data_IF_596349796994
#
_entry.id   IF_596349796994
#
_cell.length_a   1.000
_cell.length_b   1.000
_cell.length_c   1.000
_cell.angle_alpha   90.00
_cell.angle_beta   90.00
_cell.angle_gamma   90.00
#
_symmetry.space_group_name_H-M   'P 1'
#
loop_
_entity.id
_entity.type
_entity.pdbx_description
1 polymer ?
#
# COMPACT_ATOMS: atom_id res chain seq x y z
N UNK A 1 7.63 -4.33 34.12
CA UNK A 1 6.29 -3.62 33.36
C UNK A 1 5.80 -2.98 33.53
N UNK A 2 5.48 -1.85 33.47
CA UNK A 2 4.41 -0.96 33.98
C UNK A 2 3.15 -1.51 34.49
N UNK A 3 2.29 -0.75 35.25
CA UNK A 3 1.15 -1.76 35.48
C UNK A 3 0.17 -1.28 34.64
N UNK A 4 0.11 -0.27 33.51
CA UNK A 4 -0.19 0.08 32.34
C UNK A 4 -0.41 -1.19 31.27
N UNK A 5 0.96 -1.30 31.18
CA UNK A 5 1.75 -1.98 30.24
C UNK A 5 1.10 -3.92 30.67
N UNK A 6 0.89 -4.06 31.69
CA UNK A 6 0.41 -5.59 32.37
C UNK A 6 -1.21 -5.52 31.66
N UNK A 7 -2.11 -3.99 32.13
CA UNK A 7 -3.53 -3.74 31.70
C UNK A 7 -3.64 -4.30 30.51
N UNK A 8 -2.45 -3.65 29.91
CA UNK A 8 -3.07 -3.32 28.28
C UNK A 8 -2.84 -4.53 27.60
N UNK A 9 -2.14 -5.77 27.96
CA UNK A 9 -1.76 -6.95 27.17
C UNK A 9 -2.92 -8.19 28.07
N UNK A 10 -3.22 -7.52 29.53
CA UNK A 10 -4.52 -8.10 29.36
C UNK A 10 -5.13 -8.09 28.87
N UNK A 11 -6.03 -6.88 28.78
CA UNK A 11 -7.37 -6.45 27.76
C UNK A 11 -6.95 -6.56 26.73
N UNK A 12 -6.35 -7.00 26.04
CA UNK A 12 -5.62 -7.09 24.34
C UNK A 12 -5.93 -8.59 24.31
N UNK A 13 -5.57 -9.47 25.37
CA UNK A 13 -5.63 -11.02 25.47
C UNK A 13 -6.98 -11.64 25.00
N UNK A 14 -7.75 -10.91 25.60
CA UNK A 14 -9.26 -11.07 26.07
C UNK A 14 -9.91 -10.33 24.39
N UNK A 15 -9.58 -9.30 24.08
CA UNK A 15 -10.40 -8.53 22.60
C UNK A 15 -10.21 -9.45 21.55
N UNK A 16 -9.43 -9.95 21.52
CA UNK A 16 -8.34 -10.24 20.07
C UNK A 16 -8.53 -11.44 19.78
N UNK A 17 -8.51 -12.72 20.84
CA UNK A 17 -8.00 -14.21 20.83
C UNK A 17 -9.60 -14.45 20.22
N UNK A 18 -10.15 -15.86 19.70
CA UNK A 18 -10.84 -16.51 19.07
C UNK A 18 -11.90 -17.16 20.75
N UNK A 19 -12.66 -17.27 20.70
CA UNK A 19 -12.99 -18.13 22.06
C UNK A 19 -14.52 -17.47 22.73
N UNK A 20 -14.77 -18.00 23.49
CA UNK A 20 -15.88 -17.84 24.56
C UNK A 20 -15.56 -16.57 25.79
N UNK A 21 -16.16 -15.24 25.92
CA UNK A 21 -15.69 -14.50 26.34
C UNK A 21 -15.17 -14.82 27.78
N UNK A 22 -16.13 -15.29 28.50
CA UNK A 22 -16.43 -15.81 30.07
C UNK A 22 -14.72 -16.43 30.72
N UNK A 23 -14.42 -17.92 29.54
CA UNK A 23 -13.18 -18.24 29.31
C UNK A 23 -12.17 -17.36 29.41
N UNK A 24 -12.01 -16.55 28.34
CA UNK A 24 -11.31 -15.29 27.88
C UNK A 24 -10.47 -14.88 28.85
N UNK A 25 -11.72 -14.02 29.47
CA UNK A 25 -11.62 -13.03 30.93
C UNK A 25 -10.61 -14.17 31.71
N UNK A 26 -11.35 -15.13 32.15
CA UNK A 26 -10.89 -16.16 33.54
C UNK A 26 -9.30 -16.60 32.81
N UNK A 27 -8.77 -17.18 31.98
CA UNK A 27 -7.81 -17.65 31.53
C UNK A 27 -6.58 -16.31 31.50
N UNK A 28 -6.92 -14.92 30.64
CA UNK A 28 -6.73 -14.12 31.19
C UNK A 28 -6.21 -13.49 32.80
N UNK A 29 -7.25 -13.34 33.28
CA UNK A 29 -7.39 -12.75 34.81
C UNK A 29 -6.26 -13.80 35.32
N UNK A 30 -6.49 -14.60 35.54
CA UNK A 30 -5.35 -16.12 35.57
C UNK A 30 -3.93 -15.81 35.69
N UNK A 31 -3.45 -15.56 34.04
CA UNK A 31 -2.39 -15.45 33.67
C UNK A 31 -1.38 -14.16 33.94
N UNK A 32 -2.09 -13.02 33.98
CA UNK A 32 -1.86 -11.75 34.22
C UNK A 32 -1.95 -11.79 35.94
N UNK A 33 -2.33 -12.47 36.59
CA UNK A 33 -2.72 -11.99 38.04
C UNK A 33 -3.61 -10.55 38.36
N UNK A 34 -4.65 -10.55 37.71
CA UNK A 34 -5.61 -9.71 37.69
C UNK A 34 -7.01 -10.04 37.92
N UNK A 35 -7.99 -9.17 38.62
CA UNK A 35 -9.17 -9.18 38.93
C UNK A 35 -9.82 -8.72 37.69
N UNK A 36 -10.70 -9.04 36.87
CA UNK A 36 -11.30 -7.85 35.77
C UNK A 36 -12.19 -7.18 36.85
N UNK A 37 -12.79 -7.45 37.56
CA UNK A 37 -13.84 -6.68 38.50
C UNK A 37 -13.45 -5.65 39.13
N UNK A 38 -12.06 -5.78 40.22
CA UNK A 38 -11.54 -4.16 40.19
C UNK A 38 -10.45 -3.76 39.63
N UNK A 39 -9.78 -4.00 37.95
CA UNK A 39 -9.63 -3.17 37.03
C UNK A 39 -10.65 -2.65 36.51
N UNK A 40 -11.71 -3.02 36.21
CA UNK A 40 -12.98 -2.63 35.37
C UNK A 40 -14.16 -2.30 36.62
N UNK A 41 -14.45 -1.06 36.91
CA UNK A 41 -15.56 -0.83 37.71
C UNK A 41 -17.15 -1.08 37.52
N UNK A 42 -17.40 -2.04 38.27
CA UNK A 42 -19.41 -2.29 38.21
C UNK A 42 -19.74 -1.45 38.34
N UNK A 43 -20.87 -1.22 37.75
CA UNK A 43 -22.17 -0.19 38.05
C UNK A 43 -23.65 -0.72 38.86
N UNK A 44 -24.21 -0.05 39.17
CA UNK A 44 -25.48 -1.06 39.66
C UNK A 44 -26.44 -1.07 37.72
N UNK A 45 -26.25 -1.04 36.68
CA UNK A 45 -26.43 -1.20 35.50
C UNK A 45 -25.94 -2.40 34.68
N UNK A 46 -24.76 -2.31 35.10
CA UNK A 46 -23.62 -3.32 34.07
C UNK A 46 -22.47 -3.88 34.90
N UNK A 47 -22.35 -5.22 34.60
CA UNK A 47 -21.32 -5.98 35.48
C UNK A 47 -19.82 -5.39 34.37
N UNK A 48 -18.52 -5.87 35.06
CA UNK A 48 -17.02 -5.83 34.36
C UNK A 48 -17.38 -6.44 33.19
N UNK A 49 -17.84 -7.55 33.51
CA UNK A 49 -17.80 -8.59 32.11
C UNK A 49 -18.83 -8.25 31.26
N UNK A 50 -19.90 -7.58 31.49
CA UNK A 50 -21.00 -6.80 30.24
C UNK A 50 -19.66 -5.58 29.81
N UNK A 51 -19.39 -5.11 30.08
CA UNK A 51 -18.97 -3.85 29.88
C UNK A 51 -17.40 -4.10 28.39
N UNK A 52 -16.66 -5.25 29.13
CA UNK A 52 -15.58 -6.19 28.48
C UNK A 52 -16.45 -6.45 26.92
N UNK A 53 -17.45 -6.85 27.44
CA UNK A 53 -17.86 -7.78 25.77
C UNK A 53 -18.77 -6.74 24.96
N UNK A 54 -19.14 -5.62 25.54
CA UNK A 54 -19.29 -4.09 24.37
C UNK A 54 -18.18 -3.69 24.11
N UNK A 55 -16.87 -3.04 24.66
CA UNK A 55 -16.05 -2.89 24.15
C UNK A 55 -15.26 -4.51 23.13
N UNK A 56 -15.08 -5.40 23.52
CA UNK A 56 -14.58 -6.19 22.34
C UNK A 56 -15.40 -6.29 21.09
N UNK A 57 -16.62 -6.18 21.11
CA UNK A 57 -17.51 -6.10 19.97
C UNK A 57 -17.44 -5.23 19.43
N UNK A 58 -17.44 -3.68 19.79
CA UNK A 58 -17.61 -2.61 19.60
C UNK A 58 -15.47 -2.66 18.80
N UNK A 59 -14.58 -2.95 19.37
CA UNK A 59 -13.00 -3.36 18.91
C UNK A 59 -13.10 -3.65 17.39
N UNK A 60 -13.48 -5.15 17.65
CA UNK A 60 -13.69 -5.86 16.28
C UNK A 60 -14.11 -5.08 15.12
N UNK A 61 -15.78 -4.35 15.56
CA UNK A 61 -16.47 -3.58 14.57
C UNK A 61 -15.51 -2.72 13.76
N UNK A 62 -14.72 -2.02 14.67
CA UNK A 62 -14.18 -0.50 14.11
C UNK A 62 -12.70 -1.27 13.43
N UNK A 63 -11.97 -2.92 13.72
CA UNK A 63 -11.20 -3.15 12.87
C UNK A 63 -11.74 -3.47 11.14
N UNK A 64 -12.99 -4.01 11.18
CA UNK A 64 -13.78 -4.42 10.26
C UNK A 64 -14.26 -2.70 9.39
N UNK A 65 -14.48 -1.87 9.86
CA UNK A 65 -14.43 -0.40 9.59
C UNK A 65 -13.06 -0.20 8.98
N UNK A 66 -12.02 -0.37 9.70
CA UNK A 66 -10.79 0.11 9.04
C UNK A 66 -10.52 -0.33 7.74
N UNK A 67 -10.68 -1.81 8.04
CA UNK A 67 -10.40 -2.83 6.46
C UNK A 67 -11.07 -2.49 5.69
N UNK A 68 -12.44 -2.14 5.75
CA UNK A 68 -13.39 -1.43 4.80
C UNK A 68 -12.98 -0.16 3.85
N UNK A 69 -12.49 0.33 4.86
CA UNK A 69 -12.08 2.21 4.79
C UNK A 69 -10.38 1.96 3.92
N UNK A 70 -9.80 1.06 4.13
CA UNK A 70 -8.40 0.93 3.51
C UNK A 70 -8.24 -0.21 2.00
N UNK A 71 -9.60 -0.94 1.80
CA UNK A 71 -9.69 -1.90 0.36
C UNK A 71 -11.10 -1.18 -0.18
N UNK A 72 -11.29 -0.26 -0.41
CA UNK A 72 -12.83 -0.34 -0.61
C UNK A 72 -13.33 -0.47 -1.99
N UNK A 73 -11.51 -0.62 -3.08
CA UNK A 73 -12.46 -1.11 -4.18
C UNK A 73 -12.19 -2.69 -4.37
N UNK A 74 -11.39 -3.15 -3.27
CA UNK A 74 -11.58 -4.78 -3.36
C UNK A 74 -12.30 -5.33 -3.05
N UNK A 75 -13.46 -4.25 -1.78
CA UNK A 75 -14.40 -4.86 -1.48
C UNK A 75 -15.70 -4.77 -2.39
N UNK A 76 -15.70 -3.60 -3.24
CA UNK A 76 -16.71 -3.58 -4.15
C UNK A 76 -16.41 -5.03 -5.11
N UNK A 77 -15.05 -5.23 -5.63
CA UNK A 77 -14.80 -6.48 -6.13
C UNK A 77 -15.33 -7.65 -5.90
N UNK A 78 -15.16 -7.53 -4.61
CA UNK A 78 -15.22 -8.95 -3.95
C UNK A 78 -17.27 -9.13 -2.93
N UNK A 79 -17.61 -8.20 -3.10
CA UNK A 79 -18.38 -7.65 -2.71
C UNK A 79 -19.09 -7.81 -0.80
N UNK A 80 -19.45 -7.42 0.02
CA UNK A 80 -19.33 -7.47 1.33
C UNK A 80 -18.97 -8.32 1.97
N UNK A 81 -20.22 -9.79 1.62
CA UNK A 81 -19.83 -11.17 2.00
C UNK A 81 -18.72 -11.59 2.25
N UNK A 82 -18.58 -11.73 0.99
CA UNK A 82 -16.98 -12.55 1.03
C UNK A 82 -15.89 -11.45 1.14
N UNK A 83 -15.66 -10.23 0.96
CA UNK A 83 -14.99 -9.68 1.65
C UNK A 83 -14.72 -9.61 2.96
N UNK A 84 -16.06 -9.78 4.14
CA UNK A 84 -16.33 -9.85 5.54
C UNK A 84 -15.19 -11.10 6.05
N UNK A 85 -15.72 -12.20 5.18
CA UNK A 85 -15.51 -13.31 5.75
C UNK A 85 -13.68 -13.17 5.54
N UNK A 86 -12.88 -13.11 4.53
CA UNK A 86 -11.26 -12.83 4.74
C UNK A 86 -10.97 -12.05 5.77
N UNK A 87 -11.52 -10.56 5.81
CA UNK A 87 -11.24 -9.93 6.81
C UNK A 87 -11.63 -10.14 8.03
N UNK A 88 -12.13 -10.97 8.33
CA UNK A 88 -12.80 -11.93 9.78
C UNK A 88 -11.25 -12.92 10.08
N UNK A 89 -11.18 -13.48 8.76
CA UNK A 89 -10.24 -14.52 8.93
C UNK A 89 -9.00 -14.11 9.02
N UNK A 90 -8.66 -12.76 8.40
CA UNK A 90 -7.31 -12.11 8.38
C UNK A 90 -6.83 -11.72 9.91
N UNK A 91 -8.13 -11.20 10.49
CA UNK A 91 -7.77 -10.12 11.84
C UNK A 91 -8.02 -11.62 12.73
N UNK A 92 -8.35 -12.76 12.72
CA UNK A 92 -7.70 -13.91 13.71
C UNK A 92 -6.51 -14.36 13.34
N UNK A 93 -6.20 -14.39 12.06
CA UNK A 93 -4.46 -15.07 12.20
C UNK A 93 -3.66 -14.23 12.68
N UNK A 94 -3.76 -12.67 12.10
CA UNK A 94 -2.99 -11.64 12.29
C UNK A 94 -3.54 -10.36 13.09
N UNK A 95 -3.49 -10.71 14.19
CA UNK A 95 -4.36 -9.64 14.99
C UNK A 95 -3.51 -8.88 15.40
N UNK A 96 -4.40 -8.00 15.68
CA UNK A 96 -3.53 -6.06 15.54
C UNK A 96 -2.24 -6.13 16.75
N UNK A 97 -1.29 -5.91 16.31
CA UNK A 97 0.10 -5.58 17.48
C UNK A 97 0.45 -4.03 17.57
N UNK A 98 0.16 -3.26 16.71
CA UNK A 98 0.76 -1.85 16.88
C UNK A 98 -1.10 -1.35 17.65
N UNK A 99 -0.41 0.09 17.65
CA UNK A 99 -1.58 1.18 18.05
C UNK A 99 -2.02 1.78 16.71
N UNK A 100 -1.24 2.18 16.37
CA UNK A 100 -1.67 2.61 14.29
C UNK A 100 -2.58 1.48 13.64
N UNK A 101 -3.71 1.72 13.84
CA UNK A 101 -4.52 1.01 12.70
C UNK A 101 -4.12 1.19 11.06
N UNK A 102 -3.23 2.42 10.68
CA UNK A 102 -2.80 2.22 9.44
C UNK A 102 -2.15 1.34 9.27
N UNK A 103 -1.07 0.31 10.49
CA UNK A 103 -0.66 -1.01 9.49
C UNK A 103 -1.33 -2.10 9.68
N UNK A 104 -2.66 -1.89 10.05
CA UNK A 104 -3.72 -2.87 10.06
C UNK A 104 -3.91 -4.00 8.84
N UNK A 105 -3.86 -3.05 7.43
CA UNK A 105 -4.33 -4.22 6.37
C UNK A 105 -3.02 -4.16 5.82
N UNK A 106 -1.71 -4.20 6.18
CA UNK A 106 -0.44 -4.56 6.13
C UNK A 106 -0.16 -5.62 5.19
N UNK A 107 -0.91 -6.54 5.90
CA UNK A 107 -0.22 -7.88 5.68
C UNK A 107 -1.55 -8.68 4.55
N UNK A 108 -2.65 -8.08 4.43
CA UNK A 108 -3.79 -8.57 3.76
C UNK A 108 -3.58 -9.13 2.33
N UNK A 109 -2.74 -8.62 1.16
CA UNK A 109 -2.66 -9.18 0.31
C UNK A 109 -1.84 -10.22 -0.06
N UNK A 110 -0.71 -10.62 0.90
CA UNK A 110 -0.58 -11.56 1.26
C UNK A 110 -1.05 -12.43 2.26
N UNK A 111 -1.83 -12.38 3.12
CA UNK A 111 -3.17 -13.35 3.61
C UNK A 111 -3.60 -13.84 2.60
N UNK A 112 -4.34 -12.94 1.48
CA UNK A 112 -5.44 -13.20 0.14
C UNK A 112 -4.46 -14.04 -0.32
N UNK A 113 -3.04 -14.14 -0.81
CA UNK A 113 -2.16 -14.93 -1.49
C UNK A 113 -2.25 -16.17 -0.79
N UNK A 114 -1.98 -16.47 0.52
CA UNK A 114 -1.64 -17.65 1.48
C UNK A 114 -3.28 -18.64 1.10
N UNK A 115 -4.07 -17.47 1.10
CA UNK A 115 -5.43 -18.44 1.40
C UNK A 115 -5.94 -18.94 0.05
N UNK A 116 -5.52 -18.80 -1.14
CA UNK A 116 -5.66 -19.82 -2.57
C UNK A 116 -5.72 -21.01 -2.04
N UNK A 117 -6.00 -21.88 -3.01
CA UNK A 117 -5.95 -23.11 -3.43
C UNK A 117 -4.11 -23.90 -3.36
N UNK A 118 -3.51 -24.27 -3.00
CA UNK A 118 -2.55 -24.95 -2.91
C UNK A 118 -2.12 -25.48 -4.22
N UNK A 119 -2.92 -25.67 -4.82
CA UNK A 119 -3.07 -26.91 -5.93
C UNK A 119 -3.24 -26.43 -7.36
N UNK A 120 -2.18 -25.03 -7.20
CA UNK A 120 -1.94 -24.71 -8.70
C UNK A 120 -1.40 -25.61 -9.98
N UNK A 121 -1.74 -26.19 -10.98
CA UNK A 121 -0.89 -26.74 -11.66
C UNK A 121 -0.28 -26.19 -12.59
N UNK A 122 0.16 -24.13 -13.02
CA UNK A 122 1.11 -23.91 -13.32
C UNK A 122 1.06 -22.14 -12.60
N UNK A 123 2.31 -21.98 -12.54
CA UNK A 123 2.90 -20.47 -12.40
C UNK A 123 2.20 -19.34 -13.24
N UNK A 124 0.75 -19.94 -14.16
CA UNK A 124 0.32 -18.71 -14.78
C UNK A 124 -0.57 -17.74 -13.79
N UNK A 125 -1.06 -16.58 -14.38
CA UNK A 125 -1.53 -15.86 -13.67
C UNK A 125 -3.04 -16.45 -13.85
N UNK A 126 -4.19 -15.99 -12.91
CA UNK A 126 -5.47 -16.70 -12.68
C UNK A 126 -6.31 -15.56 -12.46
N UNK A 127 -7.78 -15.97 -13.06
CA UNK A 127 -8.63 -14.87 -11.92
C UNK A 127 -8.20 -14.32 -10.39
N UNK A 128 -8.09 -15.75 -9.76
CA UNK A 128 -7.95 -15.75 -8.29
C UNK A 128 -6.76 -15.05 -7.57
N UNK A 129 -5.87 -14.32 -8.84
CA UNK A 129 -4.25 -13.54 -8.17
C UNK A 129 -5.25 -12.11 -8.63
N UNK A 130 -6.84 -11.42 -9.05
CA UNK A 130 -6.91 -10.39 -9.43
C UNK A 130 -7.23 -9.58 -7.75
N UNK A 131 -7.63 -10.11 -7.41
CA UNK A 131 -8.29 -10.01 -5.81
C UNK A 131 -6.80 -9.66 -4.91
N UNK A 132 -5.70 -10.29 -5.45
CA UNK A 132 -4.75 -10.04 -4.14
C UNK A 132 -4.19 -8.49 -4.79
N UNK A 133 -3.57 -8.98 -6.60
CA UNK A 133 -3.00 -7.17 -7.29
C UNK A 133 -3.85 -6.36 -6.30
N UNK A 134 -5.32 -6.17 -6.59
CA UNK A 134 -6.07 -5.34 -6.28
C UNK A 134 -5.41 -5.24 -4.79
N UNK A 135 -5.46 -5.72 -3.90
CA UNK A 135 -5.63 -5.45 -2.48
C UNK A 135 -3.40 -4.90 -2.45
N UNK A 136 -2.76 -5.02 -3.12
CA UNK A 136 -1.40 -4.77 -3.41
C UNK A 136 -1.43 -3.42 -3.58
N UNK A 137 -2.27 -2.90 -4.56
CA UNK A 137 -2.38 -1.55 -5.70
C UNK A 137 -2.87 -0.60 -4.58
N UNK A 138 -3.98 -0.91 -4.41
CA UNK A 138 -4.39 -0.35 -2.66
C UNK A 138 -4.08 0.08 -1.19
N UNK A 139 -3.15 -1.17 -1.43
CA UNK A 139 -1.99 -0.75 -0.56
C UNK A 139 -1.18 0.34 -0.37
N UNK A 140 -0.60 0.17 -1.82
CA UNK A 140 0.63 0.93 -1.95
C UNK A 140 0.15 2.78 -2.68
N UNK A 141 -1.38 2.81 -2.64
CA UNK A 141 -2.11 3.94 -2.48
C UNK A 141 -2.03 4.75 -1.52
N UNK A 142 -2.28 3.69 -0.35
CA UNK A 142 -2.61 4.36 0.96
C UNK A 142 -0.76 4.76 1.62
N UNK A 143 -0.30 4.06 0.97
CA UNK A 143 1.25 4.05 1.69
C UNK A 143 2.32 5.16 0.75
N UNK A 144 1.78 5.41 -0.47
CA UNK A 144 2.52 6.51 -1.06
C UNK A 144 1.83 7.55 -0.28
N UNK A 145 0.80 7.54 -0.55
CA UNK A 145 -0.28 8.97 0.33
C UNK A 145 0.53 9.58 1.33
N UNK A 146 0.84 8.56 2.28
CA UNK A 146 1.33 8.81 3.70
C UNK A 146 3.27 9.41 3.81
N UNK A 147 3.89 8.90 2.63
CA UNK A 147 5.29 8.43 2.80
C UNK A 147 5.53 10.57 2.23
N UNK A 148 6.57 10.66 2.33
CA UNK A 148 7.31 11.79 2.60
C UNK A 148 7.88 12.22 1.02
N UNK A 149 7.32 12.82 0.64
CA UNK A 149 7.18 13.59 -0.96
C UNK A 149 8.01 14.45 -0.87
N UNK A 150 8.34 14.89 -2.61
CA UNK A 150 8.75 16.42 -3.14
C UNK A 150 8.75 17.93 -2.25
N UNK A 151 7.81 17.88 -1.59
CA UNK A 151 7.56 19.18 -0.76
C UNK A 151 8.75 19.81 -0.20
N UNK A 152 9.01 21.11 -0.84
CA UNK A 152 9.88 21.34 0.04
C UNK A 152 11.62 21.14 -1.10
N UNK A 153 11.45 19.73 -1.65
CA UNK A 153 12.62 19.67 -2.32
C UNK A 153 13.04 20.33 -3.74
N UNK A 154 12.05 20.99 -4.26
CA UNK A 154 11.73 21.55 -5.75
C UNK A 154 12.51 22.93 -5.43
N UNK A 155 13.18 23.20 -5.99
CA UNK A 155 13.76 24.99 -6.28
C UNK A 155 12.45 24.69 -7.73
N UNK A 156 11.78 25.62 -7.94
CA UNK A 156 10.90 25.72 -9.30
C UNK A 156 12.17 26.01 -10.37
N UNK A 157 13.28 25.75 -10.98
CA UNK A 157 14.05 25.76 -11.61
C UNK A 157 13.17 26.46 -12.96
N UNK A 158 13.02 28.07 -12.74
CA UNK A 158 12.37 28.59 -13.93
C UNK A 158 13.09 28.90 -15.39
N UNK A 159 14.22 27.95 -15.48
CA UNK A 159 14.48 27.40 -17.00
C UNK A 159 14.46 26.72 -17.83
N UNK A 160 13.50 27.02 -18.30
CA UNK A 160 12.32 25.95 -19.31
C UNK A 160 13.33 24.99 -20.38
N UNK A 161 14.36 25.03 -20.21
CA UNK A 161 15.40 24.61 -21.37
C UNK A 161 15.55 23.37 -21.58
N UNK A 162 14.99 22.64 -22.27
CA UNK A 162 14.35 21.01 -22.61
C UNK A 162 15.64 20.61 -23.26
N UNK A 163 16.99 21.29 -23.84
CA UNK A 163 17.59 21.04 -24.21
C UNK A 163 18.62 19.93 -23.28
N UNK A 164 19.23 20.80 -21.95
CA UNK A 164 19.40 20.46 -20.94
C UNK A 164 19.17 18.89 -20.69
N UNK A 165 17.78 18.51 -20.88
CA UNK A 165 17.51 16.73 -20.77
C UNK A 165 18.25 15.97 -21.37
N UNK A 166 18.72 16.78 -22.66
CA UNK A 166 19.76 15.63 -23.94
C UNK A 166 20.98 15.41 -23.61
N UNK A 167 21.66 16.95 -22.89
CA UNK A 167 22.93 16.69 -23.03
C UNK A 167 23.79 17.12 -21.58
N UNK A 168 22.52 17.54 -20.62
CA UNK A 168 23.01 17.35 -19.28
C UNK A 168 22.50 16.37 -18.45
N UNK A 169 23.67 15.76 -17.78
CA UNK A 169 23.19 14.74 -16.94
C UNK A 169 23.00 14.96 -15.40
N UNK A 170 22.23 15.82 -15.29
CA UNK A 170 21.45 17.12 -14.14
C UNK A 170 20.55 15.98 -13.21
N UNK A 171 21.30 15.24 -12.35
CA UNK A 171 20.77 14.00 -11.65
C UNK A 171 19.71 13.69 -11.37
N UNK A 172 19.12 12.94 -12.38
CA UNK A 172 17.50 12.99 -12.22
C UNK A 172 17.66 11.55 -11.39
N UNK A 173 16.62 11.87 -10.26
CA UNK A 173 16.82 10.85 -9.27
C UNK A 173 15.13 10.49 -8.93
N UNK A 174 14.96 9.31 -8.78
CA UNK A 174 13.42 8.89 -8.69
C UNK A 174 13.02 9.11 -7.02
N UNK A 175 11.95 9.94 -7.10
CA UNK A 175 10.97 10.28 -5.70
C UNK A 175 10.82 9.42 -4.88
N UNK A 176 11.17 9.67 -3.59
CA UNK A 176 10.98 8.64 -2.43
C UNK A 176 9.66 7.81 -2.28
N UNK A 177 8.36 8.28 -2.84
CA UNK A 177 7.19 8.15 -2.79
C UNK A 177 6.93 7.24 -4.03
N UNK A 178 7.96 7.11 -5.32
CA UNK A 178 7.62 6.35 -6.00
C UNK A 178 7.05 4.87 -5.94
N UNK A 179 6.05 4.61 -6.56
CA UNK A 179 6.00 2.56 -6.19
C UNK A 179 6.19 1.98 -7.32
N UNK A 180 6.38 1.23 -8.34
CA UNK A 180 6.14 0.53 -9.34
C UNK A 180 5.39 -0.72 -8.87
N UNK A 181 4.52 -1.02 -9.73
CA UNK A 181 3.95 -2.38 -9.51
C UNK A 181 4.13 -2.59 -11.25
N UNK A 182 4.28 -4.28 -10.98
CA UNK A 182 4.09 -5.28 -12.83
C UNK A 182 3.15 -6.10 -11.88
N UNK A 183 2.37 -5.98 -12.89
CA UNK A 183 0.53 -6.66 -12.58
C UNK A 183 0.32 -7.51 -13.43
N UNK A 184 -0.93 -8.20 -13.35
CA UNK A 184 -1.39 -9.40 -14.68
C UNK A 184 -2.97 -8.55 -15.15
N UNK A 185 -3.15 -7.69 -14.13
CA UNK A 185 -4.57 -6.70 -14.36
C UNK A 185 -4.56 -5.63 -15.00
N UNK A 186 -4.81 -4.76 -15.83
CA UNK A 186 -5.01 -3.29 -15.92
C UNK A 186 -6.20 -2.72 -15.07
N UNK A 187 -5.48 -2.44 -13.39
CA UNK A 187 -6.28 -2.32 -12.55
C UNK A 187 -6.40 -0.84 -12.53
N UNK A 188 -6.06 0.06 -12.70
CA UNK A 188 -5.90 1.54 -13.30
C UNK A 188 -7.03 2.24 -13.65
N UNK A 189 -7.52 1.82 -14.58
CA UNK A 189 -8.81 2.10 -15.29
C UNK A 189 -10.33 2.00 -14.30
N UNK A 190 -10.11 0.59 -13.53
CA UNK A 190 -10.85 0.12 -12.76
C UNK A 190 -10.89 0.69 -11.66
N UNK A 191 -9.73 1.26 -11.12
CA UNK A 191 -10.20 1.89 -9.79
C UNK A 191 -10.82 2.87 -10.02
N UNK A 192 -10.04 3.85 -11.12
CA UNK A 192 -10.40 5.31 -11.31
C UNK A 192 -12.33 4.71 -11.55
N UNK A 193 -12.89 4.36 -12.21
CA UNK A 193 -14.20 3.80 -12.82
C UNK A 193 -15.17 3.55 -11.71
N UNK A 194 -14.76 2.70 -10.66
CA UNK A 194 -15.29 2.47 -9.09
C UNK A 194 -15.39 3.99 -8.02
N UNK A 195 -13.81 4.94 -8.70
CA UNK A 195 -14.08 5.58 -7.71
C UNK A 195 -14.55 6.88 -8.24
N UNK A 196 -15.33 6.62 -9.50
CA UNK A 196 -16.13 8.18 -9.68
C UNK A 196 -17.95 7.29 -9.38
N UNK A 197 -17.68 6.31 -9.39
CA UNK A 197 -19.22 5.70 -9.19
C UNK A 197 -19.53 5.46 -10.40
N UNK A 198 -19.39 4.64 -11.39
CA UNK A 198 -19.35 4.57 -12.77
C UNK A 198 -19.68 3.34 -12.96
N UNK A 199 -19.98 2.20 -13.60
CA UNK A 199 -20.03 0.46 -14.22
C UNK A 199 -18.86 0.16 -14.45
N UNK A 200 -17.44 -0.28 -13.47
CA UNK A 200 -16.56 -0.60 -13.96
C UNK A 200 -16.68 -1.77 -14.02
N UNK A 201 -15.73 -2.48 -15.52
CA UNK A 201 -15.71 -3.73 -16.05
C UNK A 201 -14.43 -4.48 -15.17
N UNK A 202 -14.93 -5.64 -14.56
CA UNK A 202 -13.95 -6.57 -14.47
C UNK A 202 -12.48 -6.78 -14.89
N UNK A 203 -11.12 -5.92 -15.09
CA UNK A 203 -10.26 -6.35 -15.43
C UNK A 203 -10.21 -8.25 -16.09
N UNK A 204 -9.35 -8.31 -17.43
CA UNK A 204 -9.20 -9.17 -17.58
C UNK A 204 -8.04 -9.42 -17.66
N UNK A 205 -7.25 -10.95 -17.50
CA UNK A 205 -5.55 -11.11 -17.67
C UNK A 205 -5.00 -10.66 -18.71
N UNK A 206 -4.28 -9.50 -18.43
CA UNK A 206 -3.35 -8.65 -19.08
C UNK A 206 -1.99 -7.96 -18.39
N UNK A 207 -1.08 -8.13 -18.76
CA UNK A 207 -0.08 -7.60 -18.20
C UNK A 207 -0.07 -5.98 -18.27
N UNK A 208 0.01 -5.52 -16.88
CA UNK A 208 0.33 -3.90 -17.03
C UNK A 208 1.36 -3.31 -16.12
N UNK A 209 1.68 -2.36 -16.38
CA UNK A 209 3.06 -1.86 -15.37
C UNK A 209 2.21 -0.09 -14.55
N UNK A 210 2.33 -0.02 -13.34
CA UNK A 210 1.74 0.89 -13.16
C UNK A 210 2.80 2.42 -12.12
N UNK A 211 2.75 2.96 -11.72
CA UNK A 211 3.57 3.76 -11.07
C UNK A 211 2.37 4.35 -10.37
N UNK A 212 2.86 4.65 -8.94
CA UNK A 212 2.74 5.47 -8.10
C UNK A 212 3.43 6.53 -7.25
N UNK A 213 3.10 7.65 -7.46
CA UNK A 213 3.77 8.53 -6.58
C UNK A 213 2.89 9.56 -5.95
N UNK A 214 3.50 10.56 -5.22
CA UNK A 214 2.77 11.85 -4.59
C UNK A 214 3.72 12.71 -4.79
N UNK A 215 2.96 13.98 -5.26
CA UNK A 215 3.14 15.19 -5.63
C UNK A 215 2.41 16.15 -5.27
N UNK A 216 2.69 17.69 -4.37
CA UNK A 216 2.11 18.09 -3.92
C UNK A 216 0.54 17.87 -3.46
N UNK A 217 1.09 16.92 -2.11
CA UNK A 217 -0.07 16.26 -1.71
C UNK A 217 -1.17 15.50 -2.59
N UNK A 218 -1.45 15.18 -4.21
CA UNK A 218 -1.70 14.43 -4.77
C UNK A 218 -1.06 13.21 -5.46
N UNK A 219 -1.88 11.96 -4.62
CA UNK A 219 -1.63 10.79 -5.52
C UNK A 219 -1.80 10.75 -7.10
N UNK A 220 -0.76 10.40 -7.60
CA UNK A 220 -0.73 9.86 -8.88
C UNK A 220 -0.70 8.63 -9.26
N UNK A 221 -1.63 8.02 -10.14
CA UNK A 221 -2.05 6.74 -10.33
C UNK A 221 -2.00 6.21 -11.83
N UNK A 222 -1.33 5.96 -13.13
CA UNK A 222 -0.98 5.76 -14.31
C UNK A 222 -0.71 5.02 -14.73
N UNK A 223 -1.08 3.97 -15.98
CA UNK A 223 -0.27 3.15 -16.73
C UNK A 223 1.12 3.51 -17.09
N UNK A 224 2.28 2.64 -16.83
CA UNK A 224 3.13 3.26 -18.08
C UNK A 224 3.21 1.99 -18.92
N UNK A 225 4.38 2.38 -20.21
CA UNK A 225 4.60 1.69 -21.04
C UNK A 225 5.64 0.79 -20.56
N UNK A 226 6.16 -0.31 -21.11
CA UNK A 226 7.06 -0.97 -20.53
C UNK A 226 8.33 -0.54 -20.76
N UNK A 227 9.15 0.36 -21.57
CA UNK A 227 10.06 1.27 -21.49
C UNK A 227 9.97 2.12 -20.19
N UNK A 228 9.08 2.85 -20.11
CA UNK A 228 9.01 3.95 -19.47
C UNK A 228 9.02 3.27 -18.06
N UNK A 229 8.73 2.32 -17.25
CA UNK A 229 8.96 1.33 -16.11
C UNK A 229 10.11 1.04 -15.84
N UNK A 230 10.78 0.13 -16.97
CA UNK A 230 12.45 -0.41 -17.49
C UNK A 230 12.89 0.68 -16.83
N UNK A 231 13.09 1.72 -17.44
CA UNK A 231 13.69 3.04 -17.17
C UNK A 231 13.68 3.47 -15.60
N UNK A 232 12.14 3.76 -14.99
CA UNK A 232 12.07 4.28 -13.82
C UNK A 232 13.02 2.88 -12.61
N UNK A 233 12.25 1.39 -12.49
CA UNK A 233 12.86 0.30 -12.17
C UNK A 233 14.57 0.62 -12.10
N UNK A 234 15.13 1.05 -13.34
CA UNK A 234 16.55 0.76 -13.25
C UNK A 234 17.18 2.40 -12.71
N UNK A 235 16.31 2.68 -12.60
CA UNK A 235 16.85 4.49 -12.21
C UNK A 235 16.78 4.59 -11.01
N UNK A 236 15.53 3.90 -10.09
CA UNK A 236 15.46 3.91 -8.75
C UNK A 236 16.54 3.37 -7.74
N UNK A 237 17.05 2.07 -8.98
CA UNK A 237 18.33 0.94 -8.26
C UNK A 237 19.86 1.47 -8.42
N UNK A 238 20.16 2.65 -9.54
CA UNK A 238 21.22 2.81 -9.86
C UNK A 238 21.33 4.30 -9.94
N UNK A 239 20.82 5.08 -9.83
CA UNK A 239 21.11 6.78 -9.49
C UNK A 239 21.59 7.14 -10.90
N UNK A 240 21.83 6.52 -12.02
CA UNK A 240 22.27 6.87 -13.76
C UNK A 240 21.79 6.85 -14.05
N UNK A 241 21.39 8.19 -15.13
CA UNK A 241 20.68 8.48 -16.37
C UNK A 241 20.80 7.81 -17.56
N UNK A 242 22.32 7.90 -18.07
CA UNK A 242 23.00 7.12 -18.77
C UNK A 242 22.99 5.45 -18.41
N UNK A 243 22.80 4.88 -17.45
CA UNK A 243 22.85 3.86 -17.26
C UNK A 243 21.63 3.12 -17.21
N UNK A 244 20.69 3.54 -16.57
CA UNK A 244 19.17 3.44 -16.85
C UNK A 244 18.30 3.77 -18.35
N UNK A 245 19.15 4.05 -19.01
CA UNK A 245 18.75 4.23 -20.71
C UNK A 245 19.11 2.62 -20.86
N UNK A 246 20.69 2.95 -20.91
CA UNK A 246 20.65 1.49 -21.63
C UNK A 246 19.97 0.28 -20.94
N UNK A 247 20.29 0.02 -20.03
CA UNK A 247 19.54 -1.20 -19.56
C UNK A 247 18.00 -1.36 -20.14
N UNK A 248 17.23 -0.33 -19.65
CA UNK A 248 16.15 -0.25 -20.19
C UNK A 248 15.89 -0.20 -21.64
N UNK A 249 16.69 0.76 -22.43
CA UNK A 249 16.38 0.04 -23.87
C UNK A 249 16.46 -1.40 -24.67
N UNK A 250 17.76 -2.20 -23.66
CA UNK A 250 17.48 -3.82 -23.87
C UNK A 250 16.76 -4.50 -23.49
N UNK A 251 16.39 -3.92 -22.48
CA UNK A 251 15.01 -4.92 -21.45
C UNK A 251 13.46 -4.92 -22.36
N UNK A 252 13.87 -3.63 -23.05
CA UNK A 252 12.50 -3.31 -23.74
C UNK A 252 12.46 -3.72 -25.17
N UNK A 253 13.35 -3.84 -25.55
CA UNK A 253 14.36 -4.18 -27.43
C UNK A 253 13.93 -3.30 -28.05
N UNK A 254 14.34 -2.00 -27.28
CA UNK A 254 14.25 -0.75 -28.88
C UNK A 254 15.99 -0.45 -28.44
N UNK A 255 16.10 0.70 -29.21
CA UNK A 255 17.58 1.52 -29.28
C UNK A 255 17.58 2.38 -28.70
N UNK A 256 19.06 2.70 -27.91
CA UNK A 256 19.35 3.66 -27.44
C UNK A 256 18.90 4.85 -27.54
N UNK A 257 19.00 5.52 -29.26
CA UNK A 257 18.84 6.69 -29.65
C UNK A 257 16.98 6.54 -29.20
N UNK A 258 16.04 5.63 -29.99
CA UNK A 258 15.03 6.21 -29.77
C UNK A 258 14.81 6.21 -28.19
N UNK A 259 14.91 5.27 -27.49
CA UNK A 259 14.49 5.37 -25.74
C UNK A 259 15.14 6.84 -25.86
N UNK A 260 15.77 7.54 -25.77
CA UNK A 260 16.14 8.78 -25.42
C UNK A 260 15.58 9.86 -26.21
N UNK A 261 14.74 9.55 -27.12
CA UNK A 261 13.66 10.61 -27.96
C UNK A 261 12.36 10.13 -27.33
N UNK A 262 11.78 9.08 -27.06
CA UNK A 262 10.84 9.29 -26.05
C UNK A 262 10.91 9.68 -24.69
N UNK A 263 11.93 9.67 -24.15
CA UNK A 263 12.23 10.13 -22.87
C UNK A 263 12.42 11.76 -22.58
N UNK A 264 12.85 12.47 -24.12
CA UNK A 264 12.79 13.72 -23.81
C UNK A 264 11.21 13.99 -23.72
N UNK A 265 9.88 13.68 -24.68
CA UNK A 265 8.83 13.58 -24.65
C UNK A 265 8.25 13.60 -23.27
N UNK A 266 8.56 12.47 -22.64
CA UNK A 266 8.21 11.64 -21.19
C UNK A 266 8.49 12.65 -20.15
N UNK A 267 9.78 12.95 -19.82
CA UNK A 267 10.42 13.54 -18.73
C UNK A 267 9.37 14.97 -18.15
N UNK A 268 9.24 15.67 -19.04
CA UNK A 268 8.20 16.55 -18.48
C UNK A 268 6.73 16.03 -17.75
N UNK A 269 6.23 15.10 -18.27
CA UNK A 269 5.32 13.63 -17.63
C UNK A 269 5.69 12.88 -16.51
N UNK A 270 7.18 12.77 -16.40
CA UNK A 270 7.76 12.38 -15.53
C UNK A 270 7.89 13.19 -13.96
N UNK A 271 8.38 14.10 -14.53
CA UNK A 271 8.32 15.62 -13.49
C UNK A 271 6.93 15.98 -12.76
N UNK A 272 5.78 16.41 -14.03
CA UNK A 272 4.77 16.94 -13.12
C UNK A 272 3.59 15.54 -12.56
N UNK A 273 4.53 14.43 -12.43
CA UNK A 273 3.31 13.43 -11.83
C UNK A 273 4.44 13.14 -10.80
N UNK A 274 5.57 13.73 -10.45
CA UNK A 274 6.58 13.31 -9.33
C UNK A 274 7.11 12.18 -9.08
N UNK A 275 7.54 11.37 -10.34
CA UNK A 275 8.10 10.28 -10.50
C UNK A 275 9.70 10.61 -10.55
N UNK A 276 10.11 11.23 -10.80
CA UNK A 276 11.61 11.89 -10.86
C UNK A 276 11.39 13.33 -10.21
N UNK A 277 13.28 13.52 -9.43
CA UNK A 277 13.23 15.16 -9.94
C UNK A 277 14.83 15.57 -10.03
N UNK A 278 15.18 16.64 -10.53
CA UNK A 278 16.35 16.72 -10.23
C UNK A 278 17.36 17.06 -9.16
N UNK A 279 18.20 16.62 -8.59
CA UNK A 279 18.77 17.06 -7.74
C UNK A 279 20.14 17.82 -8.30
N UNK A 280 20.09 19.24 -8.14
CA UNK A 280 20.52 19.84 -8.47
C UNK A 280 21.81 20.25 -7.62
N UNK A 281 21.92 19.60 -6.29
CA UNK A 281 23.29 19.53 -4.74
C UNK A 281 24.80 18.99 -5.62
N UNK A 282 24.89 18.97 -6.73
CA UNK A 282 25.72 18.59 -8.12
C UNK A 282 26.42 19.64 -8.82
N UNK A 283 25.97 20.98 -8.76
CA UNK A 283 26.04 22.08 -9.43
C UNK A 283 26.39 23.09 -8.63
N UNK A 284 26.76 22.40 -7.49
CA UNK A 284 27.50 23.55 -6.45
C UNK A 284 28.99 23.34 -6.06
N UNK A 285 29.07 22.30 -6.39
CA UNK A 285 30.85 21.23 -6.38
C UNK A 285 31.35 21.57 -7.15
N UNK A 286 31.47 22.55 -8.44
CA UNK A 286 32.42 22.73 -9.58
C UNK A 286 33.24 24.27 -9.13
N UNK A 287 34.53 24.04 -8.82
CA UNK A 287 35.04 25.49 -8.87
C UNK A 287 34.82 26.71 -9.73
#
# INVERSE_FOLDING_TARGET
MSELAKIQKWLTSIIIKPGRLNDKIGMADQFYQLNHTEVIRQDGSMSSGQKIEIYAKGYILRLMECMTAEYPILLHLLGEKLFNTFARSYLVEMPPVSTDLYDLGLNFPAFLKASQPKNKVSDEPTMLDLPVELAQLERALAEVSRCKGLEGLEKESTDDNQMLYLFDTASFKTSPCLVLLQLHFPLTGFIKSVQHGEDAITPGIKESFVAISRKNYIVHLNDLELWQWQFLKVLQSNNNYLTAISIAAGNSGISNGTLMAELMLWIPIALRSGYIYRDDTVDLMLP
#
